data_IF_685141525339
#
_entry.id   IF_685141525339
#
_cell.length_a   1.000
_cell.length_b   1.000
_cell.length_c   1.000
_cell.angle_alpha   90.00
_cell.angle_beta   90.00
_cell.angle_gamma   90.00
#
_symmetry.space_group_name_H-M   'P 1'
#
loop_
_entity.id
_entity.type
_entity.pdbx_description
1 polymer ?
#
# COMPACT_ATOMS: atom_id res chain seq x y z
N UNK A 1 82.69 -31.58 -63.19
CA UNK A 1 81.92 -31.63 -64.55
C UNK A 1 80.69 -31.01 -64.11
N UNK A 2 80.09 -29.75 -64.84
CA UNK A 2 79.09 -29.29 -65.40
C UNK A 2 78.14 -29.08 -63.99
N UNK A 3 77.34 -27.91 -64.33
CA UNK A 3 76.49 -27.01 -64.98
C UNK A 3 75.79 -26.07 -63.73
N UNK A 4 76.31 -24.53 -64.30
CA UNK A 4 75.66 -23.61 -65.01
C UNK A 4 73.90 -23.67 -64.81
N UNK A 5 73.85 -22.04 -63.61
CA UNK A 5 73.40 -20.58 -64.02
C UNK A 5 71.81 -20.92 -63.98
N UNK A 6 70.74 -20.26 -63.18
CA UNK A 6 69.55 -19.22 -62.61
C UNK A 6 68.35 -19.68 -63.79
N UNK A 7 67.87 -18.71 -63.16
CA UNK A 7 65.97 -18.12 -62.46
C UNK A 7 65.08 -18.32 -63.24
N UNK A 8 63.70 -18.27 -62.19
CA UNK A 8 62.98 -18.07 -63.05
C UNK A 8 62.04 -17.49 -61.74
N UNK A 9 62.13 -15.99 -61.24
CA UNK A 9 60.89 -15.36 -60.41
C UNK A 9 59.72 -15.12 -60.91
N UNK A 10 58.35 -15.46 -60.49
CA UNK A 10 56.97 -14.94 -60.94
C UNK A 10 56.58 -14.32 -59.56
N UNK A 11 56.14 -12.78 -59.95
CA UNK A 11 55.67 -12.03 -58.32
C UNK A 11 54.06 -12.02 -59.13
N UNK A 12 53.33 -12.29 -57.93
CA UNK A 12 52.01 -11.75 -57.68
C UNK A 12 52.03 -10.70 -56.39
N UNK A 13 51.48 -9.42 -56.66
CA UNK A 13 51.39 -8.31 -56.19
C UNK A 13 50.01 -8.10 -55.44
N UNK A 14 49.59 -8.42 -54.44
CA UNK A 14 48.11 -8.37 -53.95
C UNK A 14 47.89 -7.31 -52.78
N UNK A 15 47.06 -6.21 -53.07
CA UNK A 15 46.87 -5.08 -52.52
C UNK A 15 45.52 -5.84 -51.50
N UNK A 16 46.08 -5.15 -50.60
CA UNK A 16 45.04 -5.82 -49.71
C UNK A 16 44.79 -4.12 -49.13
N UNK A 17 43.51 -3.93 -49.19
CA UNK A 17 42.89 -2.25 -48.92
C UNK A 17 42.25 -2.44 -47.29
N UNK A 18 42.94 -1.80 -45.90
CA UNK A 18 42.70 -2.41 -45.09
C UNK A 18 41.07 -0.73 -44.83
N UNK A 19 40.39 -1.43 -44.55
CA UNK A 19 39.08 -0.57 -44.46
C UNK A 19 39.02 -0.57 -43.13
N UNK A 20 39.99 0.42 -42.51
CA UNK A 20 39.51 0.55 -40.71
C UNK A 20 38.01 1.09 -40.52
N UNK A 21 37.44 -0.43 -39.81
CA UNK A 21 35.89 0.42 -39.41
C UNK A 21 36.35 1.15 -38.35
N UNK A 22 36.23 1.85 -37.73
CA UNK A 22 36.31 2.69 -36.56
C UNK A 22 35.10 2.36 -35.83
N UNK A 23 35.41 1.56 -35.04
CA UNK A 23 34.29 1.52 -33.77
C UNK A 23 34.66 2.70 -32.77
N UNK A 24 33.70 3.69 -32.75
CA UNK A 24 33.79 4.27 -32.05
C UNK A 24 33.24 3.81 -30.80
N UNK A 25 34.34 3.63 -29.83
CA UNK A 25 34.23 3.40 -28.33
C UNK A 25 33.24 4.11 -27.93
N UNK A 26 32.19 3.72 -27.66
CA UNK A 26 31.36 4.18 -26.45
C UNK A 26 31.86 4.42 -24.97
N UNK A 27 31.55 5.72 -24.59
CA UNK A 27 32.42 6.23 -23.58
C UNK A 27 31.70 5.24 -22.69
N UNK A 28 32.48 4.74 -21.30
CA UNK A 28 31.70 4.02 -19.95
C UNK A 28 30.95 4.85 -19.78
N UNK A 29 29.37 4.00 -19.53
CA UNK A 29 28.80 4.79 -18.64
C UNK A 29 28.89 5.08 -17.13
N UNK A 30 28.98 6.13 -16.80
CA UNK A 30 29.20 6.85 -15.16
C UNK A 30 28.58 6.57 -14.33
N UNK A 31 28.95 5.39 -13.67
CA UNK A 31 27.98 4.88 -12.37
C UNK A 31 28.16 5.62 -11.56
N UNK A 32 27.23 6.05 -10.61
CA UNK A 32 27.00 6.84 -9.35
C UNK A 32 26.54 5.99 -8.04
N UNK A 33 27.58 5.79 -6.88
CA UNK A 33 26.63 5.27 -6.18
C UNK A 33 25.80 6.51 -5.42
N UNK A 34 25.13 5.94 -4.83
CA UNK A 34 23.86 7.21 -4.33
C UNK A 34 23.55 6.58 -2.50
N UNK A 35 23.75 8.16 -1.82
CA UNK A 35 24.39 7.87 -0.29
C UNK A 35 22.97 7.00 0.15
N UNK A 36 22.35 5.98 0.90
CA UNK A 36 21.40 6.16 1.87
C UNK A 36 21.07 7.52 3.35
N UNK A 37 19.33 7.85 3.02
CA UNK A 37 18.83 8.56 3.88
C UNK A 37 17.49 7.80 4.13
N UNK A 38 17.21 7.72 5.55
CA UNK A 38 15.54 7.25 5.75
C UNK A 38 14.65 8.12 4.69
N UNK A 39 13.74 7.64 4.63
CA UNK A 39 12.42 7.65 3.77
C UNK A 39 11.68 8.62 5.01
N UNK A 40 10.75 9.78 4.21
CA UNK A 40 10.00 10.40 5.46
C UNK A 40 8.98 9.14 5.50
N UNK A 41 8.67 9.76 7.09
CA UNK A 41 7.61 8.87 7.64
C UNK A 41 6.18 9.49 7.56
N UNK A 42 6.02 10.09 6.71
CA UNK A 42 4.43 10.41 5.71
C UNK A 42 4.44 9.91 4.41
N UNK A 43 5.57 8.91 3.85
CA UNK A 43 5.64 8.57 2.28
C UNK A 43 3.93 8.07 2.32
N UNK A 44 3.03 7.70 1.10
CA UNK A 44 2.21 7.82 0.60
C UNK A 44 1.82 6.38 0.90
N UNK A 45 0.33 5.84 1.39
CA UNK A 45 0.04 4.44 1.42
C UNK A 45 0.95 4.02 2.28
N UNK A 46 1.53 4.35 3.45
CA UNK A 46 2.15 3.42 4.54
C UNK A 46 2.12 4.77 5.30
N UNK A 47 2.01 4.00 6.65
CA UNK A 47 2.72 4.76 8.26
C UNK A 47 1.34 4.46 9.17
N UNK A 48 1.65 5.30 10.12
CA UNK A 48 0.42 6.01 11.21
C UNK A 48 -0.68 6.45 10.31
N UNK A 49 -2.06 6.04 10.87
CA UNK A 49 -3.55 6.40 10.02
C UNK A 49 -4.25 7.20 11.24
N UNK A 50 -4.94 8.03 10.97
CA UNK A 50 -5.68 9.03 12.08
C UNK A 50 -7.38 8.76 11.59
N UNK A 51 -8.07 8.69 12.32
CA UNK A 51 -9.64 9.50 11.53
C UNK A 51 -9.53 11.26 11.41
N UNK A 52 -10.53 11.43 10.42
CA UNK A 52 -10.61 12.93 9.72
C UNK A 52 -9.90 13.65 10.83
N UNK A 53 -9.38 14.58 10.96
CA UNK A 53 -9.32 15.57 11.73
C UNK A 53 -8.35 16.80 11.17
N UNK A 54 -8.53 18.04 11.50
CA UNK A 54 -7.39 18.98 11.11
C UNK A 54 -5.90 19.19 12.03
N UNK A 55 -6.41 18.61 13.09
CA UNK A 55 -5.02 19.36 14.00
C UNK A 55 -4.48 17.67 14.63
N UNK A 56 -3.64 17.45 13.86
CA UNK A 56 -2.44 16.73 13.90
C UNK A 56 -0.64 17.14 14.00
N UNK A 57 0.04 16.47 14.64
CA UNK A 57 1.46 16.99 14.70
C UNK A 57 2.19 15.50 14.50
N UNK A 58 1.55 14.68 14.42
CA UNK A 58 2.70 13.39 13.92
C UNK A 58 1.91 13.31 12.35
N UNK A 59 3.04 12.97 11.50
CA UNK A 59 3.53 12.90 10.12
C UNK A 59 2.69 11.67 9.42
N UNK A 60 1.56 11.95 8.80
CA UNK A 60 0.51 11.05 8.10
C UNK A 60 0.54 11.10 6.55
N UNK A 61 0.12 10.38 5.70
CA UNK A 61 -0.19 10.77 4.45
C UNK A 61 -2.17 9.79 4.11
N UNK A 62 -1.85 8.85 5.68
CA UNK A 62 -3.35 8.48 5.16
C UNK A 62 -4.89 8.82 6.24
N UNK A 63 -6.05 9.00 5.92
CA UNK A 63 -6.58 8.57 6.73
C UNK A 63 -8.10 7.55 6.82
N UNK A 64 -7.97 7.58 7.65
CA UNK A 64 -9.40 6.12 7.93
C UNK A 64 -10.50 6.54 9.09
N UNK A 65 -11.99 6.02 8.00
CA UNK A 65 -13.07 6.51 8.87
C UNK A 65 -14.16 5.26 8.27
N UNK A 66 -15.09 4.88 9.14
CA UNK A 66 -16.35 4.67 9.19
C UNK A 66 -17.27 5.06 8.18
N UNK A 67 -17.85 4.73 7.13
CA UNK A 67 -19.50 5.02 6.85
C UNK A 67 -20.27 4.64 7.04
N UNK A 68 -21.39 4.80 8.00
CA UNK A 68 -23.24 4.11 7.69
C UNK A 68 -23.74 4.19 6.39
N UNK A 69 -23.82 2.71 6.13
CA UNK A 69 -24.60 2.52 4.82
C UNK A 69 -25.98 3.42 4.55
N UNK A 70 -26.83 3.46 5.65
CA UNK A 70 -28.13 4.14 5.45
C UNK A 70 -27.89 5.35 4.98
N UNK A 71 -26.49 6.37 5.04
CA UNK A 71 -26.10 7.42 4.49
C UNK A 71 -26.50 7.86 3.35
N UNK A 72 -26.02 6.55 2.31
CA UNK A 72 -25.62 6.17 1.37
C UNK A 72 -26.68 5.59 0.62
N UNK A 73 -27.13 4.57 0.66
CA UNK A 73 -27.85 3.95 -0.04
C UNK A 73 -29.55 3.98 0.35
N UNK A 74 -30.51 4.62 -0.43
CA UNK A 74 -31.63 5.34 0.13
C UNK A 74 -33.07 4.19 -0.77
N UNK A 75 -32.19 3.24 -1.65
CA UNK A 75 -33.20 2.03 -2.01
C UNK A 75 -31.82 1.16 -2.69
N UNK A 76 -32.73 0.12 -3.25
CA UNK A 76 -32.30 -1.07 -3.86
C UNK A 76 -30.60 -0.67 -4.66
N UNK A 77 -31.19 0.05 -5.81
CA UNK A 77 -30.57 0.61 -6.98
C UNK A 77 -30.11 2.51 -6.67
N UNK A 78 -30.31 2.74 -5.75
CA UNK A 78 -30.21 4.65 -5.68
C UNK A 78 -29.48 4.78 -3.95
N UNK A 79 -28.43 5.80 -4.79
CA UNK A 79 -27.11 5.84 -3.72
C UNK A 79 -27.15 7.80 -4.07
N UNK A 80 -27.15 8.08 -2.59
CA UNK A 80 -26.62 9.42 -2.32
C UNK A 80 -25.36 9.66 -1.92
N UNK A 81 -24.60 9.47 -2.58
CA UNK A 81 -23.08 9.28 -2.28
C UNK A 81 -22.54 11.05 -1.64
N UNK A 82 -23.52 11.91 -1.62
CA UNK A 82 -22.45 12.84 -0.95
C UNK A 82 -22.07 12.81 0.17
N UNK A 83 -22.19 12.63 1.49
CA UNK A 83 -21.69 12.13 2.33
C UNK A 83 -20.26 11.50 2.16
N UNK A 84 -20.46 10.63 1.73
CA UNK A 84 -18.80 9.82 1.07
C UNK A 84 -18.04 10.56 0.30
N UNK A 85 -18.37 11.46 -0.68
CA UNK A 85 -18.01 12.34 -1.66
C UNK A 85 -17.45 13.37 -1.07
N UNK A 86 -18.03 14.08 0.13
CA UNK A 86 -17.79 15.37 1.08
C UNK A 86 -16.85 14.89 1.75
N UNK A 87 -16.14 13.59 2.76
CA UNK A 87 -15.06 12.69 2.95
C UNK A 87 -13.76 12.55 2.26
N UNK A 88 -14.26 11.95 1.63
CA UNK A 88 -13.07 12.46 0.53
C UNK A 88 -12.46 13.31 0.14
N UNK A 89 -13.47 14.54 -0.50
CA UNK A 89 -12.85 15.78 -0.49
C UNK A 89 -11.83 16.49 1.00
N UNK A 90 -12.53 16.50 1.75
CA UNK A 90 -12.11 17.05 2.83
C UNK A 90 -10.50 16.29 3.10
N UNK A 91 -10.66 14.99 2.87
CA UNK A 91 -8.93 13.81 3.26
C UNK A 91 -8.13 14.55 1.91
N UNK A 92 -8.67 14.54 0.87
CA UNK A 92 -7.84 14.54 -0.31
C UNK A 92 -7.07 16.37 -0.26
N UNK A 93 -8.69 17.04 0.06
CA UNK A 93 -7.80 18.64 0.64
C UNK A 93 -6.48 18.83 1.37
N UNK A 94 -6.96 17.81 2.29
CA UNK A 94 -5.20 17.69 3.30
C UNK A 94 -4.10 16.50 2.79
N UNK A 95 -4.27 16.78 1.20
CA UNK A 95 -3.29 15.67 0.52
C UNK A 95 -3.17 14.57 0.91
N UNK A 96 -4.20 13.82 1.92
CA UNK A 96 -3.96 12.79 2.43
C UNK A 96 -5.05 11.57 1.10
N UNK A 97 -4.67 10.17 1.39
CA UNK A 97 -5.73 9.37 0.81
C UNK A 97 -6.62 8.39 1.71
N UNK A 98 -7.61 8.26 1.45
CA UNK A 98 -8.54 7.57 2.71
C UNK A 98 -8.38 6.07 2.50
N UNK A 99 -9.21 5.71 3.47
CA UNK A 99 -9.20 3.85 3.76
C UNK A 99 -10.98 3.56 4.06
N UNK A 100 -11.45 3.24 3.40
CA UNK A 100 -12.99 3.19 3.69
C UNK A 100 -13.23 2.00 4.29
N UNK A 101 -14.18 2.22 5.15
CA UNK A 101 -15.45 0.97 5.73
C UNK A 101 -16.52 1.08 5.90
N UNK A 102 -17.75 0.57 5.01
CA UNK A 102 -19.12 0.95 5.48
C UNK A 102 -19.38 0.01 6.87
N UNK A 103 -20.41 -0.03 7.43
CA UNK A 103 -20.71 -0.69 8.13
C UNK A 103 -22.57 -0.51 8.47
N UNK A 104 -23.06 -1.62 9.02
CA UNK A 104 -24.58 -1.88 8.90
C UNK A 104 -24.77 -1.82 10.61
N UNK A 105 -23.81 -2.18 11.61
CA UNK A 105 -23.86 -2.55 13.47
C UNK A 105 -23.13 -1.71 13.49
N UNK A 106 -23.18 -0.73 14.62
CA UNK A 106 -22.26 -0.11 15.60
C UNK A 106 -23.29 0.17 16.95
N UNK A 107 -22.56 -0.79 18.15
CA UNK A 107 -23.20 -0.82 19.58
C UNK A 107 -23.20 0.77 20.06
N UNK A 108 -24.41 1.48 20.67
CA UNK A 108 -25.06 3.28 21.00
C UNK A 108 -25.09 3.67 19.86
N UNK A 109 -25.00 3.27 18.61
CA UNK A 109 -25.87 3.85 17.56
C UNK A 109 -26.75 3.81 16.64
N UNK A 110 -27.72 4.29 15.88
CA UNK A 110 -28.48 3.94 15.34
C UNK A 110 -28.04 2.76 14.28
N UNK A 111 -28.78 2.29 13.74
CA UNK A 111 -28.37 1.56 12.70
C UNK A 111 -28.07 1.81 11.84
N UNK A 112 -27.10 1.04 11.38
CA UNK A 112 -26.44 1.20 9.32
C UNK A 112 -27.65 0.68 8.19
N UNK A 113 -28.51 0.11 8.65
CA UNK A 113 -29.37 -0.83 8.48
C UNK A 113 -29.88 0.18 7.13
N UNK A 114 -30.21 0.48 5.95
CA UNK A 114 -30.74 1.41 5.55
C UNK A 114 -32.87 1.11 5.54
N UNK A 115 -33.49 2.73 5.68
CA UNK A 115 -34.82 2.06 6.04
C UNK A 115 -35.46 1.62 5.56
N UNK A 116 -35.63 2.13 4.37
CA UNK A 116 -36.43 1.25 3.34
C UNK A 116 -36.50 -0.05 3.70
N UNK A 117 -35.19 -1.13 4.06
CA UNK A 117 -35.07 -2.58 4.04
C UNK A 117 -35.92 -2.68 5.31
N UNK A 118 -35.98 -2.07 6.45
CA UNK A 118 -36.16 -1.95 7.82
C UNK A 118 -37.99 -1.98 7.41
N UNK A 119 -38.82 -1.13 6.49
CA UNK A 119 -39.74 -1.46 6.21
C UNK A 119 -40.18 -1.93 5.56
N UNK A 120 -39.64 -2.86 4.37
CA UNK A 120 -39.98 -3.73 3.84
C UNK A 120 -40.15 -5.08 4.86
N UNK A 121 -39.79 -5.15 6.11
CA UNK A 121 -39.95 -6.13 6.83
C UNK A 121 -38.47 -6.86 7.27
N UNK A 122 -37.56 -6.49 7.00
CA UNK A 122 -36.10 -7.26 7.63
C UNK A 122 -36.15 -7.33 8.69
N UNK A 123 -35.82 -8.01 9.68
CA UNK A 123 -35.89 -8.52 10.82
C UNK A 123 -34.51 -7.96 11.80
N UNK A 124 -34.63 -7.11 12.43
CA UNK A 124 -33.70 -6.69 13.08
C UNK A 124 -33.79 -7.39 14.27
N UNK A 125 -32.66 -7.88 15.25
CA UNK A 125 -32.51 -8.00 16.45
C UNK A 125 -31.49 -7.48 17.53
N UNK A 126 -32.84 -6.79 18.24
CA UNK A 126 -31.84 -5.57 19.46
C UNK A 126 -31.30 -6.41 20.26
N UNK A 127 -30.11 -6.18 20.99
CA UNK A 127 -29.92 -6.87 22.12
C UNK A 127 -28.25 -5.82 22.85
N UNK A 128 -27.65 -6.31 24.00
CA UNK A 128 -27.07 -5.52 24.68
C UNK A 128 -25.62 -5.90 24.62
N UNK A 129 -24.82 -5.27 23.28
CA UNK A 129 -23.52 -5.68 23.14
C UNK A 129 -22.23 -5.14 24.53
N UNK A 130 -21.70 -6.47 25.06
CA UNK A 130 -20.98 -6.26 26.24
C UNK A 130 -19.39 -6.10 25.55
N UNK A 131 -18.95 -6.39 24.59
CA UNK A 131 -17.65 -6.33 24.10
C UNK A 131 -17.35 -5.28 22.89
N UNK A 132 -17.76 -4.16 24.02
CA UNK A 132 -17.54 -2.88 23.58
C UNK A 132 -16.20 -2.12 23.66
N UNK A 133 -15.51 -2.74 24.63
CA UNK A 133 -14.19 -2.05 25.23
C UNK A 133 -13.39 -1.09 24.75
N UNK A 134 -13.05 0.19 25.27
CA UNK A 134 -12.98 -0.02 26.11
C UNK A 134 -13.87 1.10 26.90
N UNK A 135 -15.32 1.28 26.06
CA UNK A 135 -16.48 1.59 26.19
C UNK A 135 -17.72 0.85 26.82
N UNK A 136 -18.59 1.23 27.52
CA UNK A 136 -19.30 0.68 28.35
C UNK A 136 -20.57 0.11 27.39
N UNK A 137 -21.04 -1.04 27.71
CA UNK A 137 -21.83 -2.24 26.89
C UNK A 137 -22.85 -1.04 26.49
N UNK A 138 -23.20 -1.42 25.20
CA UNK A 138 -23.82 -0.25 24.19
C UNK A 138 -25.19 -1.38 24.06
N UNK A 139 -26.59 -0.84 23.14
CA UNK A 139 -27.33 -1.39 22.48
C UNK A 139 -26.86 -1.64 20.81
N UNK A 140 -26.99 -2.55 20.59
CA UNK A 140 -27.14 -2.79 19.33
C UNK A 140 -27.76 -3.48 18.24
N UNK A 141 -27.54 -3.46 17.05
CA UNK A 141 -28.92 -4.18 16.24
C UNK A 141 -28.39 -4.85 15.10
N UNK A 142 -28.94 -5.93 14.86
CA UNK A 142 -27.86 -7.23 14.13
C UNK A 142 -29.17 -6.99 13.15
N UNK A 143 -29.03 -7.40 11.77
CA UNK A 143 -29.74 -7.22 10.33
C UNK A 143 -29.89 -9.37 10.50
N UNK A 144 -30.88 -9.63 9.91
CA UNK A 144 -31.25 -10.52 9.42
C UNK A 144 -30.23 -10.94 8.05
N UNK A 145 -28.79 -12.01 8.57
CA UNK A 145 -28.03 -11.49 7.50
C UNK A 145 -28.19 -12.62 6.06
N UNK A 146 -29.21 -13.56 6.56
CA UNK A 146 -29.80 -14.51 5.79
C UNK A 146 -30.92 -13.88 5.10
N UNK A 147 -31.35 -13.12 5.15
CA UNK A 147 -32.17 -12.19 4.24
C UNK A 147 -32.25 -11.92 2.28
N UNK A 148 -32.90 -12.26 1.75
CA UNK A 148 -32.82 -12.12 0.40
C UNK A 148 -32.60 -10.38 0.23
N UNK A 149 -33.66 -9.80 0.75
CA UNK A 149 -33.46 -8.29 0.87
C UNK A 149 -32.70 -7.80 1.21
N UNK A 150 -31.12 -7.93 2.16
CA UNK A 150 -30.67 -7.64 2.71
C UNK A 150 -29.35 -7.96 1.75
N UNK A 151 -29.26 -9.11 1.75
CA UNK A 151 -28.18 -9.69 0.62
C UNK A 151 -28.03 -8.84 -1.08
N UNK A 152 -29.53 -8.52 -1.56
CA UNK A 152 -29.50 -7.91 -2.41
C UNK A 152 -29.01 -7.06 -2.84
N UNK A 153 -29.17 -6.18 -1.28
CA UNK A 153 -29.02 -4.66 -1.27
C UNK A 153 -27.64 -4.52 -1.33
N UNK A 154 -27.07 -5.05 -0.15
CA UNK A 154 -25.55 -5.12 -0.01
C UNK A 154 -24.35 -5.52 -1.66
N UNK A 155 -24.94 -6.72 -2.17
CA UNK A 155 -24.33 -6.58 -3.48
C UNK A 155 -24.55 -5.82 -4.38
N UNK A 156 -25.79 -5.06 -4.37
CA UNK A 156 -26.06 -4.20 -5.27
C UNK A 156 -25.18 -2.76 -5.07
N UNK A 157 -25.16 -2.69 -3.43
CA UNK A 157 -24.40 -1.32 -3.27
C UNK A 157 -22.79 -1.96 -3.08
N UNK A 158 -22.62 -2.93 -3.40
CA UNK A 158 -20.74 -3.16 -3.71
C UNK A 158 -20.73 -3.27 -5.01
N UNK A 159 -21.52 -3.26 -5.62
CA UNK A 159 -21.24 -3.40 -7.18
C UNK A 159 -21.24 -1.90 -8.08
N UNK A 160 -22.33 -0.73 -7.06
CA UNK A 160 -22.14 0.06 -7.24
C UNK A 160 -21.12 1.27 -6.92
N UNK A 161 -20.59 0.70 -5.74
CA UNK A 161 -19.40 1.23 -4.84
C UNK A 161 -18.13 1.14 -6.05
N UNK A 162 -17.60 -0.04 -6.32
CA UNK A 162 -16.49 -0.39 -7.06
C UNK A 162 -16.98 0.10 -8.76
N UNK A 163 -18.03 0.23 -9.02
CA UNK A 163 -18.25 0.82 -10.73
C UNK A 163 -17.72 2.36 -10.12
N UNK A 164 -18.36 3.54 -8.91
CA UNK A 164 -17.72 4.18 -9.00
C UNK A 164 -16.28 4.86 -8.61
N UNK A 165 -15.77 4.05 -7.81
CA UNK A 165 -14.16 4.29 -7.04
C UNK A 165 -13.56 3.56 -7.16
N UNK A 166 -13.60 2.30 -7.68
CA UNK A 166 -12.27 1.44 -8.00
C UNK A 166 -11.37 2.17 -9.02
N UNK A 167 -10.21 2.60 -8.24
CA UNK A 167 -8.97 3.46 -8.91
C UNK A 167 -8.99 4.60 -8.75
N UNK A 168 -10.37 5.52 -8.10
CA UNK A 168 -10.28 6.52 -7.17
C UNK A 168 -8.87 6.63 -6.82
N UNK A 169 -8.14 7.59 -7.00
CA UNK A 169 -6.68 8.24 -6.19
C UNK A 169 -6.99 8.75 -4.81
N UNK A 170 -8.24 9.33 -4.67
CA UNK A 170 -8.52 9.78 -3.54
C UNK A 170 -8.82 8.19 -2.80
N UNK A 171 -8.66 7.17 -2.35
CA UNK A 171 -9.41 5.69 -1.86
C UNK A 171 -7.58 5.27 -2.11
N UNK A 172 -6.99 4.85 -1.07
CA UNK A 172 -6.17 3.91 -0.73
C UNK A 172 -6.36 2.55 -0.70
N UNK A 173 -7.03 2.38 0.05
CA UNK A 173 -7.29 1.20 0.69
C UNK A 173 -9.09 0.67 0.74
N UNK A 174 -9.37 -0.37 0.58
CA UNK A 174 -11.12 -0.38 0.59
C UNK A 174 -11.13 -1.72 1.74
N UNK A 175 -11.60 -1.39 3.20
CA UNK A 175 -11.87 -3.07 3.99
C UNK A 175 -12.89 -3.17 3.64
N UNK A 176 -13.29 -5.10 3.75
CA UNK A 176 -14.18 -5.61 3.26
C UNK A 176 -15.50 -5.05 4.80
N UNK A 177 -15.91 -4.45 4.71
CA UNK A 177 -16.99 -4.08 6.13
C UNK A 177 -18.24 -4.74 5.94
N UNK A 178 -19.87 -4.01 6.10
CA UNK A 178 -20.63 -4.08 5.93
C UNK A 178 -21.15 -5.32 7.13
N UNK A 179 -20.85 -6.62 7.02
CA UNK A 179 -20.94 -7.44 8.05
C UNK A 179 -20.42 -7.62 9.13
N UNK A 180 -21.03 -7.76 10.45
CA UNK A 180 -21.00 -7.95 11.83
C UNK A 180 -21.48 -6.22 12.37
N UNK A 181 -20.78 -6.43 14.06
CA UNK A 181 -20.49 -4.90 14.47
C UNK A 181 -19.41 -4.73 13.92
N UNK A 182 -19.46 -3.02 13.71
CA UNK A 182 -18.39 -2.25 13.50
C UNK A 182 -18.15 -2.37 11.68
N UNK A 183 -18.74 -3.39 10.87
CA UNK A 183 -18.62 -3.92 9.64
C UNK A 183 -17.23 -4.82 10.04
N UNK A 184 -16.49 -5.36 11.14
CA UNK A 184 -15.68 -6.12 11.34
C UNK A 184 -15.42 -8.09 11.33
N UNK A 185 -17.30 -8.17 10.83
CA UNK A 185 -16.99 -9.63 10.55
C UNK A 185 -16.98 -10.61 11.64
N UNK A 186 -17.88 -10.00 12.69
CA UNK A 186 -18.62 -10.65 13.83
C UNK A 186 -19.24 -10.15 14.66
N UNK A 187 -20.25 -11.03 15.31
CA UNK A 187 -21.30 -10.51 16.49
C UNK A 187 -20.94 -10.49 17.76
N UNK A 188 -19.57 -11.27 18.04
CA UNK A 188 -19.33 -11.86 19.22
C UNK A 188 -19.67 -10.79 20.42
N UNK A 189 -20.52 -11.31 21.14
CA UNK A 189 -20.67 -12.71 21.80
C UNK A 189 -21.27 -13.70 21.11
N UNK A 190 -22.58 -12.60 20.16
CA UNK A 190 -23.57 -13.38 19.56
C UNK A 190 -23.21 -13.87 18.30
N UNK A 191 -22.31 -14.64 18.24
CA UNK A 191 -22.34 -15.67 17.07
C UNK A 191 -22.89 -15.88 16.26
N UNK A 192 -24.13 -16.72 16.88
CA UNK A 192 -25.18 -17.37 16.41
C UNK A 192 -26.51 -16.42 15.19
N UNK A 193 -25.54 -14.96 15.41
CA UNK A 193 -26.49 -14.00 14.42
C UNK A 193 -25.31 -13.68 13.43
N UNK A 194 -24.53 -14.27 13.53
CA UNK A 194 -23.19 -13.53 12.27
C UNK A 194 -24.08 -14.28 11.24
N UNK A 195 -23.34 -13.56 9.81
CA UNK A 195 -23.62 -14.11 8.49
C UNK A 195 -23.07 -15.31 7.92
N UNK A 196 -23.76 -16.34 7.44
CA UNK A 196 -23.35 -17.75 7.11
C UNK A 196 -22.03 -17.93 6.68
N UNK A 197 -21.71 -19.23 6.02
CA UNK A 197 -19.72 -18.55 5.16
C UNK A 197 -20.97 -18.54 3.60
N UNK A 198 -22.01 -19.15 3.42
CA UNK A 198 -23.28 -18.54 1.99
C UNK A 198 -22.52 -16.90 1.59
N UNK A 199 -22.97 -16.34 2.69
CA UNK A 199 -23.22 -14.93 2.47
C UNK A 199 -21.69 -14.32 2.59
N UNK A 200 -21.53 -14.75 3.34
CA UNK A 200 -19.61 -14.29 3.36
C UNK A 200 -19.29 -14.51 2.38
N UNK A 201 -19.37 -15.27 1.68
CA UNK A 201 -18.51 -15.44 0.25
C UNK A 201 -19.69 -14.86 -0.71
N UNK A 202 -20.76 -14.70 -0.90
CA UNK A 202 -21.25 -13.42 -1.57
C UNK A 202 -21.01 -12.28 -1.49
N UNK A 203 -20.76 -11.55 -0.40
CA UNK A 203 -19.97 -10.55 -0.57
C UNK A 203 -18.38 -10.23 -0.63
N UNK A 204 -17.65 -11.13 -0.42
CA UNK A 204 -16.84 -11.40 -0.69
C UNK A 204 -16.38 -11.52 -2.37
N UNK A 205 -16.95 -12.16 -2.96
CA UNK A 205 -17.50 -12.02 -4.51
C UNK A 205 -17.71 -10.81 -5.10
N UNK A 206 -18.41 -10.05 -4.59
CA UNK A 206 -19.23 -8.60 -4.94
C UNK A 206 -18.25 -7.75 -5.00
N UNK A 207 -17.57 -8.05 -3.90
CA UNK A 207 -15.81 -7.40 -3.77
C UNK A 207 -14.73 -6.84 -4.23
N UNK A 208 -14.64 -8.24 -4.50
CA UNK A 208 -13.67 -8.83 -5.66
C UNK A 208 -14.05 -8.61 -7.23
N UNK A 209 -15.53 -9.04 -7.32
CA UNK A 209 -15.83 -7.99 -9.10
C UNK A 209 -15.55 -6.95 -9.24
N UNK A 210 -16.43 -5.99 -8.01
CA UNK A 210 -16.19 -4.46 -8.00
C UNK A 210 -14.75 -3.66 -8.24
N UNK A 211 -13.86 -4.63 -7.83
CA UNK A 211 -12.05 -3.86 -7.20
C UNK A 211 -11.72 -4.53 -7.81
N UNK A 212 -10.83 -3.74 -9.33
CA UNK A 212 -9.63 -4.46 -9.97
C UNK A 212 -8.70 -3.70 -9.71
N UNK A 213 -8.45 -2.53 -9.44
CA UNK A 213 -7.48 -2.07 -9.09
C UNK A 213 -7.20 -1.41 -7.64
N UNK A 214 -7.97 -0.94 -6.84
CA UNK A 214 -8.35 -0.50 -5.29
C UNK A 214 -8.17 -1.52 -4.63
N UNK A 215 -7.12 -2.10 -3.93
CA UNK A 215 -6.54 -2.97 -2.77
C UNK A 215 -8.08 -2.89 -1.87
N UNK A 216 -8.34 -4.54 -1.85
CA UNK A 216 -9.04 -4.80 -0.43
C UNK A 216 -8.92 -5.50 0.83
N UNK A 217 -9.22 -5.30 2.12
CA UNK A 217 -8.40 -6.17 3.20
C UNK A 217 -9.71 -6.26 4.09
N UNK A 218 -9.41 -8.07 4.14
CA UNK A 218 -10.98 -8.36 4.93
C UNK A 218 -10.14 -8.36 6.93
N UNK A 219 -11.15 -8.57 7.58
CA UNK A 219 -10.59 -8.40 9.13
C UNK A 219 -9.90 -9.71 9.32
N UNK A 220 -10.19 -11.17 9.08
CA UNK A 220 -10.20 -12.27 9.61
C UNK A 220 -9.37 -13.24 8.32
N UNK A 221 -7.88 -13.63 8.14
CA UNK A 221 -7.65 -14.65 7.81
C UNK A 221 -8.40 -16.17 8.03
N UNK A 222 -9.15 -16.69 6.78
CA UNK A 222 -9.97 -17.90 7.09
C UNK A 222 -9.45 -19.14 5.96
N UNK A 223 -8.88 -20.01 6.60
CA UNK A 223 -8.81 -21.16 5.83
C UNK A 223 -9.66 -22.24 5.78
N UNK A 224 -9.72 -23.31 4.57
CA UNK A 224 -10.81 -24.08 4.72
C UNK A 224 -11.77 -24.96 5.57
N UNK A 225 -10.66 -24.50 6.76
CA UNK A 225 -11.16 -25.96 8.13
C UNK A 225 -11.75 -24.60 8.97
N UNK A 226 -11.94 -23.55 8.95
CA UNK A 226 -12.89 -22.26 9.93
C UNK A 226 -13.69 -22.80 10.19
N UNK A 227 -14.11 -23.02 11.53
CA UNK A 227 -15.93 -23.66 11.41
C UNK A 227 -16.61 -22.20 10.96
N UNK A 228 -16.39 -20.59 11.54
CA UNK A 228 -17.25 -19.85 11.39
C UNK A 228 -17.24 -18.83 10.17
N UNK A 229 -16.05 -18.64 9.52
CA UNK A 229 -15.26 -17.87 8.48
C UNK A 229 -15.46 -18.82 7.37
N UNK A 230 -16.23 -18.26 6.08
CA UNK A 230 -15.61 -18.71 4.48
C UNK A 230 -13.91 -18.56 4.33
N UNK A 231 -13.48 -19.50 3.85
CA UNK A 231 -12.19 -19.29 3.22
C UNK A 231 -11.81 -18.49 2.27
N UNK A 232 -10.59 -17.75 2.37
CA UNK A 232 -10.58 -16.13 1.65
C UNK A 232 -8.52 -16.34 1.62
N UNK A 233 -8.10 -17.46 2.11
CA UNK A 233 -6.53 -17.52 2.00
C UNK A 233 -6.23 -17.53 0.33
N UNK A 234 -7.17 -18.02 -1.01
CA UNK A 234 -6.78 -17.72 -2.00
C UNK A 234 -7.07 -17.03 -2.52
N UNK A 235 -8.01 -15.97 -2.30
CA UNK A 235 -8.27 -14.57 -2.58
C UNK A 235 -7.54 -13.28 -2.89
N UNK A 236 -7.61 -12.93 -3.85
CA UNK A 236 -7.16 -11.59 -4.02
C UNK A 236 -7.39 -10.20 -3.45
N UNK A 237 -7.14 -10.71 -1.76
CA UNK A 237 -7.75 -9.83 -0.44
C UNK A 237 -6.64 -9.83 0.40
N UNK A 238 -6.04 -8.77 1.14
CA UNK A 238 -4.96 -8.34 1.64
C UNK A 238 -5.87 -8.55 3.04
N UNK A 239 -5.39 -8.09 4.51
CA UNK A 239 -6.05 -8.25 6.02
C UNK A 239 -5.41 -7.00 6.47
N UNK A 240 -6.60 -7.04 7.80
CA UNK A 240 -6.29 -6.26 8.63
C UNK A 240 -6.36 -6.39 10.21
N UNK A 241 -5.20 -6.03 10.98
CA UNK A 241 -5.27 -6.77 12.12
C UNK A 241 -5.34 -5.57 12.95
N UNK A 242 -7.21 -5.73 13.78
CA UNK A 242 -7.58 -4.37 14.34
C UNK A 242 -7.10 -4.50 15.97
N UNK A 243 -6.29 -5.52 15.72
CA UNK A 243 -6.24 -5.95 17.57
C UNK A 243 -4.38 -6.20 17.20
N UNK A 244 -3.78 -5.31 16.67
CA UNK A 244 -2.63 -5.14 16.73
C UNK A 244 -1.38 -4.75 18.14
N UNK A 245 -0.28 -5.30 18.53
CA UNK A 245 0.16 -5.33 19.39
C UNK A 245 -0.48 -5.70 20.33
N UNK A 246 -2.00 -6.64 20.63
CA UNK A 246 -2.59 -7.25 21.78
C UNK A 246 -2.60 -8.93 21.58
N UNK A 247 -3.16 -9.04 20.35
CA UNK A 247 -3.37 -10.47 19.88
C UNK A 247 -2.82 -10.72 18.28
N UNK A 248 -1.81 -10.48 18.26
CA UNK A 248 -1.00 -10.49 16.80
C UNK A 248 -0.24 -11.42 16.52
N UNK A 249 0.73 -11.94 17.51
CA UNK A 249 1.85 -12.87 17.42
C UNK A 249 1.74 -14.19 17.97
N UNK A 250 1.51 -14.94 16.95
CA UNK A 250 1.32 -16.68 17.61
C UNK A 250 1.98 -17.15 18.89
N UNK A 251 1.07 -17.77 19.86
CA UNK A 251 1.67 -17.98 21.29
C UNK A 251 2.10 -19.91 21.11
N UNK A 252 1.15 -20.75 20.18
CA UNK A 252 1.17 -21.60 20.25
C UNK A 252 -0.15 -22.27 21.18
N UNK A 253 -0.51 -20.93 22.06
CA UNK A 253 -1.75 -21.87 23.09
C UNK A 253 -3.35 -21.85 21.98
N UNK A 254 -3.65 -22.77 22.55
CA UNK A 254 -5.34 -23.09 21.29
C UNK A 254 -6.36 -22.16 22.14
N UNK A 255 -6.07 -21.61 23.30
CA UNK A 255 -6.90 -19.62 23.67
C UNK A 255 -6.65 -18.77 23.01
N UNK A 256 -4.98 -18.29 22.39
CA UNK A 256 -4.84 -17.79 21.53
C UNK A 256 -5.35 -18.06 20.14
N UNK A 257 -6.08 -18.97 19.71
CA UNK A 257 -6.41 -18.86 17.95
C UNK A 257 -7.01 -18.40 17.22
N UNK A 258 -7.60 -17.27 18.18
CA UNK A 258 -8.20 -16.08 16.87
C UNK A 258 -7.02 -15.13 16.99
N UNK A 259 -5.70 -15.36 17.28
CA UNK A 259 -4.57 -14.47 17.30
C UNK A 259 -4.18 -13.87 15.81
N UNK A 260 -4.07 -13.02 14.81
CA UNK A 260 -3.90 -12.51 13.61
C UNK A 260 -2.70 -13.71 13.05
N UNK A 261 -1.70 -14.14 13.42
CA UNK A 261 -0.71 -14.60 13.16
C UNK A 261 -1.18 -15.98 13.05
N UNK A 262 -1.66 -16.48 14.25
CA UNK A 262 -2.43 -18.02 14.10
C UNK A 262 -3.65 -18.24 12.59
N UNK A 263 -3.83 -17.12 12.62
CA UNK A 263 -5.60 -17.28 11.76
C UNK A 263 -4.65 -17.06 10.26
N UNK A 264 -3.36 -16.30 9.97
CA UNK A 264 -2.86 -16.18 8.61
C UNK A 264 -2.38 -17.44 8.51
N UNK A 265 -1.45 -18.67 9.66
CA UNK A 265 -1.04 -19.47 9.55
C UNK A 265 -2.18 -20.70 9.71
N UNK A 266 -3.25 -20.67 9.82
CA UNK A 266 -4.21 -21.63 9.61
C UNK A 266 -4.76 -21.52 7.95
N UNK A 267 -4.63 -20.22 7.64
CA UNK A 267 -5.18 -19.97 6.41
C UNK A 267 -4.37 -20.53 5.16
N UNK A 268 -3.02 -20.69 5.45
CA UNK A 268 -2.22 -20.26 4.55
C UNK A 268 -1.75 -19.12 3.84
N UNK A 269 -1.34 -17.81 5.07
CA UNK A 269 -1.81 -17.14 4.12
C UNK A 269 -0.33 -16.09 4.96
N UNK A 270 0.58 -16.47 4.95
CA UNK A 270 1.60 -16.03 5.59
C UNK A 270 2.50 -14.84 4.83
N UNK A 271 2.65 -15.76 3.80
CA UNK A 271 3.11 -14.63 2.55
C UNK A 271 2.27 -13.71 1.98
N UNK A 272 0.89 -13.97 2.43
CA UNK A 272 -0.13 -13.12 1.38
C UNK A 272 0.29 -11.28 0.97
N UNK A 273 1.00 -11.00 2.39
CA UNK A 273 2.14 -9.78 2.45
C UNK A 273 2.15 -9.30 1.28
N UNK A 274 3.29 -10.30 0.41
CA UNK A 274 3.85 -9.94 -0.68
C UNK A 274 3.43 -9.86 -2.10
N UNK A 275 2.15 -9.71 -2.00
CA UNK A 275 1.19 -9.16 -3.23
C UNK A 275 -0.60 -8.50 -2.95
N UNK A 276 -0.73 -8.75 -1.31
CA UNK A 276 -1.60 -8.31 -0.63
C UNK A 276 -1.40 -7.34 0.42
N UNK A 277 -1.80 -6.12 0.45
CA UNK A 277 -1.63 -5.36 1.59
C UNK A 277 -1.80 -5.81 3.05
N UNK A 278 -1.43 -5.39 4.15
CA UNK A 278 -1.49 -5.97 5.42
C UNK A 278 -2.02 -4.30 6.06
N UNK A 279 -2.83 -4.29 6.84
CA UNK A 279 -3.40 -3.71 7.55
C UNK A 279 -3.34 -3.35 8.73
N UNK A 280 -4.05 -2.22 10.00
CA UNK A 280 -5.30 -2.40 10.78
C UNK A 280 -5.58 -1.77 11.32
N UNK A 281 -5.50 -1.54 13.17
CA UNK A 281 -5.57 -0.68 14.36
C UNK A 281 -4.77 -1.67 15.11
N UNK A 282 -3.94 -0.50 15.59
CA UNK A 282 -3.33 -0.61 17.29
C UNK A 282 -4.32 -0.58 18.20
N UNK A 283 -4.49 -1.97 19.22
CA UNK A 283 -5.32 -2.13 19.74
C UNK A 283 -5.86 -0.93 20.98
N UNK A 284 -6.46 -0.49 21.07
CA UNK A 284 -6.96 0.99 22.13
C UNK A 284 -5.79 1.17 23.50
N UNK A 285 -6.15 -0.47 24.01
CA UNK A 285 -5.26 -0.62 25.62
C UNK A 285 -3.88 0.32 25.55
N UNK A 286 -3.57 -0.26 24.23
CA UNK A 286 -1.73 0.32 24.25
C UNK A 286 -1.81 1.44 23.56
N UNK A 287 -2.94 2.39 23.56
CA UNK A 287 -2.18 3.35 22.56
C UNK A 287 -1.40 4.39 23.68
N UNK A 288 -1.46 4.46 24.83
CA UNK A 288 -0.62 5.54 25.66
C UNK A 288 0.46 4.91 26.49
N UNK A 289 0.93 3.71 25.91
CA UNK A 289 2.17 3.25 26.29
C UNK A 289 2.98 2.30 25.46
N UNK A 290 2.71 2.38 24.18
CA UNK A 290 3.01 1.37 23.41
C UNK A 290 4.58 1.47 22.96
N UNK A 291 5.46 2.89 22.96
CA UNK A 291 6.44 3.93 22.46
C UNK A 291 6.99 4.06 23.83
N UNK A 292 6.62 3.54 24.88
CA UNK A 292 7.70 4.00 25.92
C UNK A 292 8.28 2.56 26.30
N UNK A 293 9.23 2.83 27.15
CA UNK A 293 9.98 2.06 27.30
C UNK A 293 10.69 1.77 29.07
N UNK A 294 9.86 0.38 29.65
CA UNK A 294 9.64 -0.30 28.51
C UNK A 294 7.96 -0.41 28.58
N UNK A 295 8.13 -0.88 27.56
CA UNK A 295 6.25 -0.56 26.54
C UNK A 295 5.48 -1.91 27.40
N UNK A 296 4.20 -1.12 27.27
CA UNK A 296 2.96 -1.93 28.19
C UNK A 296 2.12 -2.81 27.12
N UNK A 297 2.47 -2.95 26.24
CA UNK A 297 2.23 -4.06 25.46
C UNK A 297 2.54 -5.57 26.18
N UNK A 298 1.39 -6.42 25.95
CA UNK A 298 1.39 -7.77 26.56
C UNK A 298 2.67 -8.32 25.87
N UNK A 299 3.27 -9.76 26.85
CA UNK A 299 4.67 -9.87 26.60
C UNK A 299 4.37 -10.55 25.39
N UNK A 300 5.59 -11.20 24.60
CA UNK A 300 5.49 -11.37 23.31
C UNK A 300 4.62 -10.99 22.06
N UNK A 301 3.62 -9.54 22.21
CA UNK A 301 3.05 -8.60 21.41
C UNK A 301 3.95 -7.42 21.18
N UNK A 302 4.79 -7.19 21.26
CA UNK A 302 5.69 -6.11 21.07
C UNK A 302 5.97 -5.83 19.77
N UNK A 303 5.77 -3.93 19.46
CA UNK A 303 5.45 -3.41 18.46
C UNK A 303 6.43 -4.40 16.99
N UNK A 304 7.68 -4.34 17.55
CA UNK A 304 8.85 -5.18 16.61
C UNK A 304 8.31 -6.38 16.39
N UNK A 305 8.20 -7.39 17.15
CA UNK A 305 7.70 -8.17 16.54
C UNK A 305 6.39 -8.96 16.13
N UNK A 306 5.62 -7.87 16.30
CA UNK A 306 4.32 -7.59 15.57
C UNK A 306 4.33 -7.66 13.58
N UNK A 307 5.28 -6.07 13.74
CA UNK A 307 5.69 -5.87 12.49
C UNK A 307 6.50 -7.19 11.85
N UNK A 308 7.30 -7.96 12.17
CA UNK A 308 8.02 -9.01 11.62
C UNK A 308 7.35 -10.41 11.01
N UNK A 309 5.93 -10.37 12.24
CA UNK A 309 5.16 -10.88 11.20
C UNK A 309 3.89 -11.09 10.58
N UNK A 310 3.33 -9.47 10.29
CA UNK A 310 2.22 -8.92 9.91
C UNK A 310 2.44 -8.39 8.60
N UNK A 311 4.12 -7.67 8.15
CA UNK A 311 4.40 -7.31 7.36
C UNK A 311 3.61 -5.67 7.08
N UNK A 312 2.75 -5.74 8.26
CA UNK A 312 2.11 -4.37 8.10
C UNK A 312 2.46 -3.15 7.43
N UNK A 313 1.19 -2.35 6.54
CA UNK A 313 1.77 -1.22 5.61
C UNK A 313 1.47 -0.05 6.52
N UNK A 314 0.41 -0.20 6.88
CA UNK A 314 -0.38 1.15 7.73
C UNK A 314 -0.93 0.88 9.05
N UNK A 315 -1.12 1.22 10.30
CA UNK A 315 -1.95 1.50 10.89
C UNK A 315 -2.73 2.47 11.71
N UNK A 316 -4.26 2.30 11.63
CA UNK A 316 -4.93 3.10 12.68
C UNK A 316 -4.26 3.24 13.97
N UNK A 317 -3.48 4.21 14.77
CA UNK A 317 -3.61 4.67 15.79
C UNK A 317 -3.49 5.83 16.47
N UNK A 318 -4.40 6.24 17.15
CA UNK A 318 -5.07 6.83 17.95
C UNK A 318 -4.01 7.45 18.97
N UNK A 319 -3.53 6.27 19.33
CA UNK A 319 -2.36 6.94 20.42
C UNK A 319 -1.20 7.88 20.37
N UNK A 320 -0.73 8.20 18.69
CA UNK A 320 0.03 9.26 18.30
C UNK A 320 -0.78 10.37 18.41
N UNK A 321 -1.73 10.36 17.45
CA UNK A 321 -2.53 11.14 17.17
C UNK A 321 -3.26 12.24 18.22
N UNK A 322 -3.47 11.37 19.46
CA UNK A 322 -4.67 11.89 20.47
C UNK A 322 -3.78 12.30 22.07
N UNK A 323 -2.49 10.99 22.01
CA UNK A 323 -1.26 11.05 22.87
C UNK A 323 -0.28 12.20 22.62
N UNK A 324 0.07 12.53 23.67
CA UNK A 324 0.88 13.96 23.39
C UNK A 324 2.26 13.00 23.56
N UNK A 325 2.33 12.14 22.78
CA UNK A 325 3.95 11.48 22.44
C UNK A 325 5.04 12.35 22.09
N UNK A 326 5.81 12.25 22.94
CA UNK A 326 6.74 13.30 22.71
C UNK A 326 8.11 12.78 23.35
N UNK A 327 9.64 13.88 23.11
CA UNK A 327 10.47 13.19 23.59
C UNK A 327 11.00 11.99 22.40
N UNK A 328 11.71 10.61 23.55
CA UNK A 328 12.38 9.41 23.11
C UNK A 328 11.24 8.68 22.69
N UNK A 329 10.23 8.91 23.26
CA UNK A 329 8.56 7.92 22.50
C UNK A 329 8.25 8.48 21.20
N UNK A 330 8.30 9.91 20.85
CA UNK A 330 8.12 10.06 19.69
C UNK A 330 8.89 9.69 18.49
N UNK A 331 10.21 10.36 18.69
CA UNK A 331 11.37 9.11 17.92
C UNK A 331 11.02 7.88 17.98
N UNK A 332 10.92 7.09 18.49
CA UNK A 332 10.76 5.64 18.70
C UNK A 332 9.40 5.49 17.80
N UNK A 333 8.18 6.16 18.04
CA UNK A 333 7.12 6.24 17.01
C UNK A 333 7.25 6.54 15.68
N UNK A 334 7.98 7.80 15.01
CA UNK A 334 8.46 8.12 14.09
C UNK A 334 9.52 7.20 13.20
N UNK A 335 10.10 6.19 13.99
CA UNK A 335 10.93 4.81 13.25
C UNK A 335 10.16 3.96 13.25
N UNK A 336 9.15 3.91 13.76
CA UNK A 336 8.09 2.61 13.60
C UNK A 336 7.16 3.36 12.40
N UNK A 337 6.70 4.28 12.49
CA UNK A 337 5.66 4.70 11.07
C UNK A 337 6.96 4.74 9.77
N UNK A 338 8.12 4.71 10.04
CA UNK A 338 8.98 4.51 8.67
C UNK A 338 9.58 3.35 8.32
N UNK A 339 9.39 2.23 9.19
CA UNK A 339 9.69 0.75 9.46
C UNK A 339 8.48 0.06 8.13
N UNK A 340 7.23 0.29 8.26
CA UNK A 340 6.03 -0.33 8.06
C UNK A 340 6.02 -0.23 6.09
N UNK A 341 5.22 -0.93 6.01
CA UNK A 341 5.14 -1.29 4.25
C UNK A 341 6.60 -0.85 3.85
N UNK A 342 6.63 0.07 2.57
CA UNK A 342 8.05 0.02 2.06
C UNK A 342 8.42 0.54 1.94
N UNK A 343 10.14 0.81 1.57
CA UNK A 343 11.52 2.07 2.03
C UNK A 343 12.13 1.74 0.99
N UNK A 344 12.18 2.56 -0.74
CA UNK A 344 12.70 2.31 -1.69
C UNK A 344 13.77 2.84 -1.76
N UNK A 345 14.98 2.48 -1.75
CA UNK A 345 16.54 2.92 -1.95
C UNK A 345 16.93 2.80 -3.10
N UNK A 346 17.32 3.91 -4.22
CA UNK A 346 18.34 3.73 -5.11
C UNK A 346 19.86 3.33 -4.85
N UNK A 347 20.50 2.66 -4.85
CA UNK A 347 21.74 2.10 -4.44
C UNK A 347 22.73 2.97 -5.24
N UNK A 348 22.52 2.35 -6.51
CA UNK A 348 23.01 3.24 -7.63
C UNK A 348 22.46 3.56 -8.68
N UNK A 349 23.19 4.28 -10.07
CA UNK A 349 22.23 4.62 -11.38
C UNK A 349 23.11 5.10 -12.13
N UNK A 350 23.34 4.59 -13.24
CA UNK A 350 24.06 5.00 -14.90
C UNK A 350 23.46 5.29 -15.43
N UNK A 351 24.22 6.22 -16.37
CA UNK A 351 23.65 7.34 -17.49
C UNK A 351 24.76 7.40 -18.46
N UNK A 352 24.48 7.35 -20.01
CA UNK A 352 25.19 7.31 -20.69
C UNK A 352 24.28 8.05 -21.85
N UNK A 353 25.41 8.82 -22.72
CA UNK A 353 23.98 9.58 -24.21
C UNK A 353 24.80 9.14 -25.29
N UNK A 354 23.99 8.53 -26.16
CA UNK A 354 25.02 7.83 -27.23
C UNK A 354 23.93 7.72 -28.62
N UNK A 355 24.33 8.15 -29.43
CA UNK A 355 23.32 8.64 -30.97
C UNK A 355 21.88 8.67 -30.68
N UNK A 356 21.92 10.01 -29.55
CA UNK A 356 21.36 10.62 -29.78
C UNK A 356 19.87 10.24 -28.43
N UNK A 357 20.17 9.49 -27.92
CA UNK A 357 19.18 8.12 -26.47
C UNK A 357 20.34 8.28 -25.14
N UNK A 358 19.51 8.51 -24.55
CA UNK A 358 19.88 8.47 -22.95
C UNK A 358 19.42 6.82 -22.27
N UNK A 359 20.51 6.24 -22.42
CA UNK A 359 20.52 5.34 -21.41
C UNK A 359 20.34 5.23 -19.89
N UNK A 360 19.46 4.90 -19.38
CA UNK A 360 19.53 4.76 -17.91
C UNK A 360 19.10 3.77 -17.14
N UNK A 361 20.55 3.29 -16.25
CA UNK A 361 19.95 2.03 -15.46
C UNK A 361 19.78 2.74 -13.71
N UNK A 362 19.26 2.48 -13.26
CA UNK A 362 19.07 2.64 -11.44
C UNK A 362 18.84 0.92 -11.04
N UNK A 363 19.82 0.87 -9.97
CA UNK A 363 19.59 -1.12 -8.88
C UNK A 363 18.28 -0.14 -7.42
N UNK A 364 17.52 -0.52 -7.75
CA UNK A 364 16.58 -0.30 -6.24
C UNK A 364 17.03 -1.35 -5.35
N UNK A 365 16.52 -1.09 -4.26
CA UNK A 365 16.08 -2.33 -3.24
C UNK A 365 14.81 -1.47 -2.42
N UNK A 366 14.34 -2.67 -1.82
CA UNK A 366 13.22 -2.12 -0.74
C UNK A 366 13.31 -3.09 0.60
N UNK A 367 14.14 -1.34 1.55
CA UNK A 367 14.87 -1.90 2.68
C UNK A 367 13.37 -1.72 3.96
N UNK A 368 11.96 -1.45 3.42
CA UNK A 368 10.89 -1.51 4.63
C UNK A 368 10.50 -3.20 4.73
N UNK A 369 9.19 -3.37 4.87
CA UNK A 369 8.65 -4.96 4.86
C UNK A 369 7.71 -5.07 4.34
N UNK A 370 7.41 -4.36 3.35
CA UNK A 370 6.25 -4.75 2.72
C UNK A 370 6.57 -4.28 1.47
N UNK A 371 5.78 -4.63 0.37
CA UNK A 371 5.79 -3.61 -1.39
C UNK A 371 5.31 -2.49 -1.13
N UNK A 372 5.60 -1.80 -2.20
CA UNK A 372 4.64 -1.11 -2.62
C UNK A 372 3.38 -1.36 -3.64
N UNK A 373 2.19 -1.37 -3.27
CA UNK A 373 1.39 -2.43 -3.92
C UNK A 373 0.53 -1.78 -5.25
N UNK A 374 0.96 -0.74 -5.42
CA UNK A 374 0.67 0.09 -6.92
C UNK A 374 1.46 0.26 -7.73
N UNK A 375 1.20 0.13 -8.81
CA UNK A 375 2.32 0.17 -9.85
C UNK A 375 1.78 1.79 -10.27
N UNK A 376 1.82 3.05 -9.76
CA UNK A 376 2.16 4.12 -9.84
C UNK A 376 3.13 4.64 -11.17
N UNK A 377 3.05 5.10 -12.04
CA UNK A 377 4.12 6.13 -12.82
C UNK A 377 5.04 5.97 -12.20
N UNK A 378 6.62 5.78 -12.72
CA UNK A 378 8.05 5.55 -12.31
C UNK A 378 8.22 6.90 -13.65
N UNK A 379 8.38 8.08 -13.38
CA UNK A 379 8.84 8.97 -14.22
C UNK A 379 10.26 9.36 -14.23
N UNK A 380 11.05 9.55 -15.33
CA UNK A 380 12.26 10.49 -15.80
C UNK A 380 12.02 11.36 -15.76
N UNK A 381 12.92 12.56 -15.72
CA UNK A 381 13.11 13.61 -15.98
C UNK A 381 14.74 14.39 -15.88
N UNK A 382 14.59 15.38 -17.32
CA UNK A 382 15.56 15.78 -17.33
C UNK A 382 16.02 17.50 -16.70
N UNK A 383 16.60 17.97 -16.07
CA UNK A 383 17.01 19.33 -15.51
C UNK A 383 18.19 20.17 -16.47
N UNK A 384 17.91 21.09 -16.92
CA UNK A 384 19.06 22.06 -17.16
C UNK A 384 19.86 22.44 -15.86
N UNK A 385 21.40 23.24 -15.87
CA UNK A 385 21.99 23.66 -14.98
C UNK A 385 21.56 24.83 -14.66
N UNK A 386 19.94 25.28 -14.71
CA UNK A 386 19.41 26.14 -14.42
C UNK A 386 18.07 25.78 -13.43
N UNK A 387 17.89 24.49 -13.50
CA UNK A 387 16.72 23.90 -12.53
C UNK A 387 15.44 24.03 -13.88
N UNK A 388 15.63 24.04 -15.07
CA UNK A 388 14.09 23.97 -15.74
C UNK A 388 14.13 22.52 -16.41
N UNK A 389 12.99 22.33 -16.71
CA UNK A 389 12.79 20.92 -17.17
C UNK A 389 13.13 21.36 -18.72
N UNK A 390 14.25 19.88 -19.10
CA UNK A 390 14.33 19.73 -20.64
C UNK A 390 13.32 18.86 -21.44
N UNK A 391 13.05 17.39 -20.67
CA UNK A 391 12.47 16.34 -20.97
C UNK A 391 11.61 15.30 -19.49
N UNK A 392 10.34 14.97 -19.71
CA UNK A 392 10.11 13.94 -19.14
C UNK A 392 9.71 12.81 -19.27
N UNK A 393 9.85 11.84 -19.23
CA UNK A 393 9.23 10.44 -19.61
C UNK A 393 8.87 9.67 -18.82
N UNK A 394 7.84 8.69 -19.16
CA UNK A 394 7.03 7.72 -18.08
C UNK A 394 7.82 6.26 -18.48
N UNK A 395 8.41 5.18 -17.31
CA UNK A 395 8.69 4.15 -17.79
C UNK A 395 7.68 3.09 -17.37
N UNK A 396 7.85 2.01 -18.30
CA UNK A 396 7.32 0.75 -17.72
C UNK A 396 7.83 -0.25 -16.42
N UNK A 397 8.21 0.55 -15.45
CA UNK A 397 9.07 -0.12 -14.61
C UNK A 397 7.87 -0.58 -13.42
N UNK A 398 7.95 -1.28 -12.17
CA UNK A 398 6.84 -1.71 -11.41
C UNK A 398 7.28 -1.66 -10.29
N UNK A 399 6.60 -0.77 -9.32
CA UNK A 399 6.99 -0.38 -7.88
C UNK A 399 6.34 -1.85 -7.12
N UNK A 400 5.94 -2.61 -7.65
CA UNK A 400 5.23 -3.95 -6.93
C UNK A 400 6.18 -5.15 -7.32
N UNK A 401 7.13 -4.95 -7.95
CA UNK A 401 8.18 -5.43 -7.99
C UNK A 401 9.40 -5.64 -7.12
N UNK A 402 9.59 -4.56 -7.11
CA UNK A 402 10.49 -4.57 -5.40
C UNK A 402 10.12 -4.52 -4.33
N UNK A 403 10.51 -6.04 -4.05
CA UNK A 403 10.17 -6.55 -2.60
C UNK A 403 11.29 -6.87 -1.67
N UNK A 404 10.67 -6.64 -0.57
CA UNK A 404 11.35 -6.17 0.57
C UNK A 404 12.18 -7.48 0.97
N UNK A 405 13.89 -7.67 1.83
CA UNK A 405 14.58 -9.27 1.87
C UNK A 405 14.73 -9.69 0.58
N UNK A 406 14.73 -8.65 -0.88
CA UNK A 406 14.86 -9.86 -2.43
C UNK A 406 16.23 -8.90 -2.85
N UNK A 407 16.64 -9.75 -3.78
CA UNK A 407 17.95 -9.51 -4.49
C UNK A 407 17.54 -7.62 -4.94
N UNK A 408 18.25 -6.99 -5.25
CA UNK A 408 18.34 -5.46 -5.98
C UNK A 408 17.54 -5.31 -7.43
N UNK A 409 16.23 -4.94 -7.71
CA UNK A 409 15.91 -4.63 -9.03
C UNK A 409 16.40 -3.84 -9.81
N UNK A 410 17.00 -3.99 -11.06
CA UNK A 410 17.78 -3.24 -11.80
C UNK A 410 16.84 -2.85 -12.86
N UNK A 411 16.33 -1.77 -12.70
CA UNK A 411 15.67 -0.36 -14.00
C UNK A 411 16.29 -0.23 -15.35
N UNK A 412 15.87 -0.10 -16.46
CA UNK A 412 16.66 0.22 -17.49
C UNK A 412 15.29 0.65 -18.32
N UNK A 413 16.00 2.31 -18.94
CA UNK A 413 15.10 2.64 -20.12
C UNK A 413 16.79 3.49 -20.90
N UNK A 414 15.53 3.45 -22.24
CA UNK A 414 16.73 4.28 -23.26
C UNK A 414 15.05 4.91 -24.41
N UNK A 415 15.79 6.33 -23.63
CA UNK A 415 14.58 7.35 -23.74
C UNK A 415 15.98 8.15 -24.90
N UNK A 416 15.04 8.73 -26.23
CA UNK A 416 15.33 9.66 -26.79
C UNK A 416 15.62 11.29 -26.30
N UNK A 417 16.94 11.93 -26.61
CA UNK A 417 17.48 12.88 -25.39
C UNK A 417 18.31 13.54 -26.69
N UNK A 418 18.15 14.59 -27.35
CA UNK A 418 19.06 15.79 -28.16
C UNK A 418 19.12 16.67 -27.37
N UNK A 419 19.60 17.17 -26.59
CA UNK A 419 20.04 18.94 -26.14
C UNK A 419 20.34 19.41 -27.37
N UNK A 420 19.76 20.35 -27.59
CA UNK A 420 19.86 21.81 -27.66
C UNK A 420 21.09 22.82 -27.63
N UNK A 421 21.49 22.90 -25.94
CA UNK A 421 22.22 23.05 -24.98
C UNK A 421 23.40 22.13 -24.67
N UNK A 422 24.88 23.29 -24.59
CA UNK A 422 25.90 22.30 -23.84
C UNK A 422 25.51 21.98 -21.96
N UNK A 423 25.62 21.08 -21.48
CA UNK A 423 25.46 21.05 -20.66
C UNK A 423 26.60 21.94 -19.08
N UNK A 424 26.16 21.44 -17.82
CA UNK A 424 25.53 20.06 -17.31
C UNK A 424 23.99 19.88 -17.03
N UNK A 425 23.45 18.69 -17.72
CA UNK A 425 22.62 18.15 -17.19
C UNK A 425 22.36 17.47 -15.55
N UNK A 426 21.00 16.81 -15.27
CA UNK A 426 20.51 16.75 -13.96
C UNK A 426 19.46 15.54 -14.16
N UNK A 427 19.65 14.02 -13.58
CA UNK A 427 18.77 13.13 -14.68
C UNK A 427 17.81 13.35 -12.96
N UNK A 428 16.73 13.32 -13.25
CA UNK A 428 16.58 13.10 -11.79
C UNK A 428 15.00 11.33 -11.93
N UNK A 429 14.51 11.05 -11.01
CA UNK A 429 13.26 10.07 -10.82
C UNK A 429 12.54 10.47 -9.82
N UNK A 430 11.20 10.28 -10.28
CA UNK A 430 10.19 10.56 -9.54
C UNK A 430 8.82 9.60 -9.55
N UNK A 431 7.77 9.49 -8.36
CA UNK A 431 7.20 8.47 -8.67
C UNK A 431 5.99 9.74 -7.85
N UNK A 432 5.10 10.47 -8.77
CA UNK A 432 3.81 11.22 -8.39
C UNK A 432 2.89 10.89 -7.74
N UNK A 433 2.54 10.98 -6.97
CA UNK A 433 0.63 10.61 -6.92
C UNK A 433 -0.50 10.77 -7.83
N UNK A 434 -0.77 9.36 -8.06
CA UNK A 434 -2.53 9.62 -9.14
C UNK A 434 -3.23 11.03 -7.98
N UNK A 435 -3.41 10.93 -7.01
CA UNK A 435 -3.91 11.94 -6.54
C UNK A 435 -3.10 13.42 -6.10
N UNK A 436 -3.70 14.36 -7.05
CA UNK A 436 -3.03 15.97 -7.59
C UNK A 436 -2.63 16.60 -5.78
N UNK A 437 -3.21 16.43 -5.25
CA UNK A 437 -3.21 17.12 -3.87
C UNK A 437 -2.14 16.34 -3.14
N UNK A 438 -1.78 15.02 -2.90
CA UNK A 438 -1.17 14.21 -2.68
C UNK A 438 0.46 14.19 -2.57
N UNK A 439 1.04 13.69 -1.66
CA UNK A 439 2.36 13.74 -1.59
C UNK A 439 3.15 12.68 -2.79
N UNK A 440 4.13 13.15 -3.49
CA UNK A 440 4.77 11.98 -4.20
C UNK A 440 5.68 10.82 -3.17
N UNK A 441 5.98 9.62 -3.63
CA UNK A 441 6.76 8.80 -3.16
C UNK A 441 8.15 9.43 -3.28
N UNK A 442 8.68 9.66 -1.84
CA UNK A 442 10.43 9.88 -1.67
C UNK A 442 11.06 8.63 -1.38
N UNK A 443 11.98 8.33 -2.31
CA UNK A 443 12.93 7.30 -2.06
C UNK A 443 13.71 7.74 -0.67
N UNK A 444 14.60 6.81 -0.29
CA UNK A 444 15.39 6.24 0.79
C UNK A 444 16.67 6.99 0.40
N UNK A 445 17.28 8.48 0.16
CA UNK A 445 17.79 8.61 -0.68
C UNK A 445 18.36 10.38 -0.17
N UNK A 446 20.05 10.51 0.17
CA UNK A 446 20.06 12.11 0.60
C UNK A 446 20.14 12.66 -0.47
N UNK A 447 20.06 12.65 -1.65
CA UNK A 447 19.79 12.93 -2.95
C UNK A 447 18.25 13.49 -3.41
N UNK A 448 17.63 13.00 -2.19
CA UNK A 448 16.02 12.92 -2.43
C UNK A 448 15.81 14.38 -2.74
N UNK A 449 14.84 15.24 -3.13
CA UNK A 449 14.31 16.76 -3.23
C UNK A 449 15.49 17.30 -3.12
N UNK A 450 16.68 17.39 -3.82
CA UNK A 450 17.93 18.24 -3.49
C UNK A 450 17.70 19.03 -4.69
N UNK A 451 17.69 18.79 -5.81
CA UNK A 451 17.48 19.92 -6.97
C UNK A 451 15.92 20.56 -7.36
N UNK A 452 15.08 19.36 -7.10
CA UNK A 452 13.20 19.45 -6.81
C UNK A 452 12.39 18.83 -6.02
N UNK A 453 11.73 18.98 -5.66
CA UNK A 453 10.90 18.92 -4.83
C UNK A 453 10.16 17.41 -5.12
N UNK A 454 10.01 16.48 -4.41
CA UNK A 454 9.26 15.33 -4.64
C UNK A 454 10.11 14.24 -5.74
N UNK A 455 11.23 14.88 -6.52
CA UNK A 455 12.17 14.08 -6.87
C UNK A 455 13.40 13.53 -6.60
N UNK A 456 14.31 12.25 -6.85
CA UNK A 456 15.50 11.54 -6.47
C UNK A 456 16.25 11.93 -7.83
N UNK A 457 17.36 13.04 -7.05
CA UNK A 457 18.43 13.32 -8.03
C UNK A 457 19.60 12.04 -8.53
N UNK A 458 19.37 11.38 -9.47
CA UNK A 458 20.30 10.45 -9.86
C UNK A 458 21.43 10.15 -10.29
N UNK A 459 22.12 11.66 -11.11
CA UNK A 459 23.48 11.87 -11.62
C UNK A 459 23.52 13.48 -12.38
N UNK A 460 24.50 13.49 -12.07
CA UNK A 460 24.79 14.91 -12.80
C UNK A 460 25.94 14.30 -14.42
N UNK A 461 25.22 14.90 -15.48
CA UNK A 461 25.86 14.25 -17.14
C UNK A 461 26.30 15.80 -17.99
#
# INVERSE_FOLDING_TARGET
MKCKWLPVLMALVAMVSALAVGFAAQAPAKVTALAYAPAPPDNPLKGFVTYPRHDTNFPHSLEWDYTKLSDVMTGYNQFNWAPFEAKLNAVASRGHQFIARFYLEWPGKTTGVPQFLIDAGLKMRRWTNTNTQPFPPAVDHTPDYEDARLRAALTNFIHAFGKRYDGDPRIGFVQLGLLGTWGEWHNYPRSEWFASKAVQIEVMDAFQMAFKKTKLLARYPAGPNEPVYADNGQRPIGYHDDSFAWATVHTGKKSDSWFFETRLRAANALEKWRTQPIGGEVRPEVWKCLFDEPSCTPQGQEFDKCLAVTHVSWLCNEGVFRGKVQGAARERALRAAQKMGYELYASTASVSLANGKLEVTVTVTNTGIAPFYYDWPVELGVLDSGGQWVVQWKTDWKLSRVQPAEAATVWQSSTNFRPTQQGPFRLLMGVPNPMPSGPPLRFANQSQDQHLPGWLTLAEF
#
